data_IF_087251070314
#
_entry.id   IF_087251070314
#
_cell.length_a   1.000
_cell.length_b   1.000
_cell.length_c   1.000
_cell.angle_alpha   90.00
_cell.angle_beta   90.00
_cell.angle_gamma   90.00
#
_symmetry.space_group_name_H-M   'P 1'
#
loop_
_entity.id
_entity.type
_entity.pdbx_description
1 polymer ?
#
# COMPACT_ATOMS: atom_id res chain seq x y z
N UNK A 1 4.23 2.30 7.06
CA UNK A 1 3.04 3.13 8.05
C UNK A 1 2.22 1.97 7.67
N UNK A 2 0.99 2.13 8.26
CA UNK A 2 -0.54 1.12 7.51
C UNK A 2 -0.73 1.92 6.75
N UNK A 3 -0.65 3.24 5.86
CA UNK A 3 -1.14 4.12 4.83
C UNK A 3 -2.69 4.85 5.35
N UNK A 4 -3.15 5.41 4.23
CA UNK A 4 -4.79 5.97 4.66
C UNK A 4 -5.67 5.30 4.40
N UNK A 5 -5.44 4.10 4.69
CA UNK A 5 -6.64 3.22 4.15
C UNK A 5 -8.03 3.01 5.03
N UNK A 6 -9.07 2.83 3.76
CA UNK A 6 -10.23 2.86 4.88
C UNK A 6 -10.30 1.37 5.59
N UNK A 7 -10.47 1.29 7.00
CA UNK A 7 -10.42 0.10 8.04
C UNK A 7 -11.07 -1.22 6.98
N UNK A 8 -10.31 -1.99 7.14
CA UNK A 8 -10.79 -3.27 6.63
C UNK A 8 -10.94 -3.48 5.00
N UNK A 9 -10.51 -2.43 4.50
CA UNK A 9 -10.31 -2.21 2.94
C UNK A 9 -8.77 -2.49 2.57
N UNK A 10 -7.86 -2.72 3.20
CA UNK A 10 -6.47 -2.94 2.93
C UNK A 10 -5.94 -4.25 2.76
N UNK A 11 -4.68 -4.22 2.70
CA UNK A 11 -3.82 -5.43 2.62
C UNK A 11 -2.16 -4.83 2.42
N UNK A 12 -1.68 -5.66 3.62
CA UNK A 12 0.11 -5.68 3.52
C UNK A 12 0.45 -6.57 2.56
N UNK A 13 1.40 -6.26 1.77
CA UNK A 13 1.84 -7.18 0.67
C UNK A 13 3.36 -7.88 0.98
N UNK A 14 3.29 -8.83 1.18
CA UNK A 14 4.45 -9.82 1.51
C UNK A 14 5.46 -10.62 0.79
N UNK A 15 6.28 -10.12 0.48
CA UNK A 15 7.41 -10.81 -0.52
C UNK A 15 8.54 -12.21 0.65
N UNK A 16 8.27 -13.14 0.45
CA UNK A 16 9.40 -14.11 1.26
C UNK A 16 9.15 -14.02 2.52
N UNK A 17 8.30 -13.57 3.19
CA UNK A 17 7.48 -13.11 4.40
C UNK A 17 8.21 -11.75 4.91
N UNK A 18 9.03 -10.91 4.17
CA UNK A 18 8.96 -9.22 4.42
C UNK A 18 7.78 -8.94 4.15
N UNK A 19 7.94 -7.73 4.73
CA UNK A 19 6.83 -6.51 4.21
C UNK A 19 7.56 -5.79 3.23
N UNK A 20 7.23 -5.60 2.27
CA UNK A 20 7.63 -4.77 1.07
C UNK A 20 6.12 -3.68 0.89
N UNK A 21 5.17 -3.65 0.83
CA UNK A 21 4.55 -2.58 0.69
C UNK A 21 2.68 -3.04 1.08
N UNK A 22 1.78 -1.89 0.84
CA UNK A 22 0.61 -2.15 1.17
C UNK A 22 -0.40 -1.44 0.14
N UNK A 23 -1.75 -2.09 0.03
CA UNK A 23 -2.74 -1.35 -1.04
C UNK A 23 -4.08 -1.67 -0.50
N UNK A 24 -4.59 -0.59 -0.76
CA UNK A 24 -6.38 -0.35 -0.45
C UNK A 24 -6.73 0.42 -0.93
N UNK A 25 -7.76 0.75 -0.72
CA UNK A 25 -9.01 1.99 -0.58
C UNK A 25 -8.27 2.97 -0.08
N UNK A 26 -8.67 4.03 0.06
CA UNK A 26 -8.36 5.01 0.63
C UNK A 26 -9.16 5.94 1.48
N UNK A 27 -8.92 6.06 2.58
CA UNK A 27 -10.12 6.39 3.12
C UNK A 27 -11.13 7.46 3.20
N UNK A 28 -12.67 7.34 2.72
CA UNK A 28 -13.05 8.59 2.40
C UNK A 28 -12.96 10.23 2.98
N UNK A 29 -12.17 10.01 4.34
CA UNK A 29 -12.03 11.32 5.23
C UNK A 29 -10.58 11.80 4.64
N UNK A 30 -9.66 11.01 4.01
CA UNK A 30 -8.68 11.45 3.93
C UNK A 30 -8.70 12.03 1.91
N UNK A 31 -9.41 11.59 1.35
CA UNK A 31 -9.43 11.56 0.16
C UNK A 31 -10.84 12.87 0.18
N UNK A 32 -11.28 13.17 0.70
CA UNK A 32 -12.17 14.72 0.87
C UNK A 32 -11.28 15.51 0.89
N UNK A 33 -10.05 15.59 2.11
CA UNK A 33 -8.89 16.73 2.36
C UNK A 33 -7.98 17.08 0.80
N UNK A 34 -8.34 16.14 -0.36
CA UNK A 34 -7.70 16.45 -1.42
C UNK A 34 -9.07 16.97 -2.69
N UNK A 35 -10.35 17.07 -2.12
CA UNK A 35 -11.21 17.30 -3.19
C UNK A 35 -11.66 16.51 -3.97
N UNK A 36 -11.44 14.85 -3.10
CA UNK A 36 -11.49 13.53 -4.27
C UNK A 36 -12.87 12.91 -4.08
N UNK A 37 -13.70 13.05 -5.15
CA UNK A 37 -14.98 13.06 -4.88
C UNK A 37 -15.64 11.54 -5.07
N UNK A 38 -14.40 10.47 -5.23
CA UNK A 38 -14.63 9.59 -6.03
C UNK A 38 -13.95 8.29 -5.16
N UNK A 39 -14.41 7.37 -4.71
CA UNK A 39 -13.81 6.37 -4.60
C UNK A 39 -12.27 5.81 -4.91
N UNK A 40 -11.00 5.76 -4.05
CA UNK A 40 -9.84 5.71 -4.79
C UNK A 40 -8.92 4.73 -4.13
N UNK A 41 -8.50 3.86 -5.15
CA UNK A 41 -7.12 2.52 -5.03
C UNK A 41 -5.90 3.00 -4.55
N UNK A 42 -5.19 2.73 -3.92
CA UNK A 42 -4.34 3.49 -4.42
C UNK A 42 -3.00 1.83 -3.71
N UNK A 43 -1.56 2.04 -3.77
CA UNK A 43 -0.78 1.05 -2.95
C UNK A 43 0.64 1.73 -3.01
N UNK A 44 1.21 1.59 -2.30
CA UNK A 44 2.64 2.11 -1.70
C UNK A 44 3.86 1.14 -1.44
N UNK A 45 4.81 0.79 -2.41
CA UNK A 45 5.86 -0.33 -1.94
C UNK A 45 7.69 0.57 -1.95
N UNK A 46 7.87 -0.13 -0.53
CA UNK A 46 9.11 0.19 -0.37
C UNK A 46 10.14 -0.32 -1.39
N UNK A 47 10.56 0.43 -2.48
CA UNK A 47 11.65 -0.29 -3.01
C UNK A 47 13.21 -0.80 -2.50
N UNK A 48 13.58 -0.48 -1.62
CA UNK A 48 14.37 -1.40 -1.21
C UNK A 48 14.39 -2.28 -0.41
N UNK A 49 13.03 -2.87 0.42
CA UNK A 49 12.81 -3.89 1.24
C UNK A 49 11.98 -5.07 -0.13
N UNK A 50 11.68 -4.25 -1.07
CA UNK A 50 10.88 -5.18 -2.49
C UNK A 50 12.45 -5.13 -3.44
N UNK A 51 13.48 -4.85 -3.08
CA UNK A 51 14.83 -5.24 -3.26
C UNK A 51 15.55 -6.68 -3.03
N UNK A 52 15.56 -6.14 -1.28
CA UNK A 52 16.12 -7.30 -0.79
C UNK A 52 15.66 -8.79 -0.59
N UNK A 53 14.18 -8.85 -0.56
CA UNK A 53 13.21 -9.39 -0.66
C UNK A 53 13.14 -10.08 -2.15
N UNK A 54 13.33 -9.36 -3.21
CA UNK A 54 13.45 -10.30 -4.25
C UNK A 54 14.84 -11.69 -4.55
N UNK A 55 14.47 -12.77 -5.27
CA UNK A 55 15.74 -13.83 -5.49
C UNK A 55 16.63 -12.84 -6.35
N UNK A 56 17.65 -12.92 -6.06
CA UNK A 56 19.04 -12.82 -7.04
C UNK A 56 18.43 -13.26 -8.59
N UNK A 57 18.16 -12.22 -9.84
CA UNK A 57 17.62 -12.49 -10.39
C UNK A 57 18.44 -13.51 -11.89
N UNK A 58 19.62 -14.28 -11.68
CA UNK A 58 20.97 -14.79 -11.72
C UNK A 58 21.93 -14.06 -12.81
#
# INVERSE_FOLDING_TARGET
GEGPWLAGRAARVLVNGTWVGCFGEIDPHVGASFDLAVPMNAAEFDMGALDEALPDPV
#
